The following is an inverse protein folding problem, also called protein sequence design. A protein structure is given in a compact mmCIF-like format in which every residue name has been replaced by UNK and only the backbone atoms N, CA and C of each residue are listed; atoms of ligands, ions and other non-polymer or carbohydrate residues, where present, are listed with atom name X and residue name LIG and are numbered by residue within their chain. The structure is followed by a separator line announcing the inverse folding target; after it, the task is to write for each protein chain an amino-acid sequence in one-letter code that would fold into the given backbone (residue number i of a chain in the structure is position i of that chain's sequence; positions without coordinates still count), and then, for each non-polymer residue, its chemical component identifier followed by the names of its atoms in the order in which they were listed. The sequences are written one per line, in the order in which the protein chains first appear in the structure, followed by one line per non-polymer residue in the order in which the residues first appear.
data_IF_899684645204
#
_entry.id   IF_899684645204
#
_cell.length_a   1.000
_cell.length_b   1.000
_cell.length_c   1.000
_cell.angle_alpha   90.00
_cell.angle_beta   90.00
_cell.angle_gamma   90.00
#
_symmetry.space_group_name_H-M   'P 1'
#
loop_
_entity.id
_entity.type
_entity.pdbx_description
1 polymer ?
#
# COMPACT_ATOMS: atom_id res chain seq x y z
N UNK A 1 19.67 -40.01 -44.72
CA UNK A 1 19.77 -38.48 -45.12
C UNK A 1 18.21 -37.75 -44.84
N UNK A 2 17.75 -37.15 -44.20
CA UNK A 2 17.49 -35.82 -44.00
C UNK A 2 15.99 -35.36 -44.76
N UNK A 3 14.83 -35.64 -44.32
CA UNK A 3 14.35 -34.84 -43.77
C UNK A 3 14.17 -33.24 -43.68
N UNK A 4 13.10 -33.00 -44.41
CA UNK A 4 12.41 -31.66 -44.58
C UNK A 4 10.87 -31.66 -45.20
N UNK A 5 9.91 -32.17 -44.45
CA UNK A 5 8.43 -31.97 -45.30
C UNK A 5 7.27 -31.48 -44.13
N UNK A 6 7.75 -31.29 -43.10
CA UNK A 6 6.60 -30.93 -42.52
C UNK A 6 6.67 -29.46 -40.94
N UNK A 7 7.28 -28.46 -41.75
CA UNK A 7 7.08 -27.13 -41.24
C UNK A 7 6.77 -26.25 -42.02
N UNK A 8 5.72 -26.16 -42.90
CA UNK A 8 4.96 -25.48 -44.05
C UNK A 8 3.48 -25.01 -43.60
N UNK A 9 2.89 -26.21 -42.57
CA UNK A 9 1.67 -25.80 -41.65
C UNK A 9 1.57 -24.91 -40.83
N UNK A 10 2.75 -24.91 -39.95
CA UNK A 10 2.51 -24.81 -38.61
C UNK A 10 3.00 -22.84 -38.67
N UNK A 11 2.95 -22.42 -39.27
CA UNK A 11 3.01 -20.77 -39.41
C UNK A 11 2.25 -20.31 -40.08
N UNK A 12 1.05 -20.45 -40.45
CA UNK A 12 -0.30 -19.69 -40.68
C UNK A 12 -1.33 -19.09 -39.66
N UNK A 13 -0.92 -20.00 -38.40
CA UNK A 13 -2.17 -20.01 -37.14
C UNK A 13 -0.93 -18.75 -36.33
N UNK A 14 -0.43 -19.16 -36.71
CA UNK A 14 0.30 -17.97 -35.07
C UNK A 14 0.46 -16.47 -35.21
N UNK A 15 0.27 -16.03 -36.61
CA UNK A 15 0.05 -14.74 -37.17
C UNK A 15 -1.37 -13.85 -36.76
N UNK A 16 -2.74 -14.93 -36.51
CA UNK A 16 -3.96 -14.34 -36.71
C UNK A 16 -4.39 -14.17 -34.97
N UNK A 17 -2.96 -14.98 -34.25
CA UNK A 17 -3.56 -14.87 -32.58
C UNK A 17 -3.03 -13.85 -31.91
N UNK A 18 -2.23 -13.33 -32.39
CA UNK A 18 -1.43 -11.93 -31.60
C UNK A 18 -1.97 -10.72 -32.34
N UNK A 19 -3.04 -10.54 -32.89
CA UNK A 19 -3.85 -9.18 -33.40
C UNK A 19 -4.88 -9.12 -32.33
N UNK A 20 -5.31 -10.07 -31.52
CA UNK A 20 -6.62 -10.24 -30.32
C UNK A 20 -6.25 -10.16 -28.86
N UNK A 21 -4.86 -9.73 -28.79
CA UNK A 21 -4.42 -9.74 -26.95
C UNK A 21 -3.90 -8.08 -27.13
N UNK A 22 -4.37 -6.97 -27.94
CA UNK A 22 -3.57 -5.73 -28.13
C UNK A 22 -4.80 -4.83 -28.10
N UNK A 23 -6.07 -4.97 -28.14
CA UNK A 23 -7.36 -4.18 -27.99
C UNK A 23 -8.13 -4.25 -26.85
N UNK A 24 -7.91 -4.81 -25.60
CA UNK A 24 -8.59 -4.65 -24.60
C UNK A 24 -7.82 -4.14 -23.34
N UNK A 25 -7.12 -2.60 -22.90
CA UNK A 25 -8.53 -1.76 -23.12
C UNK A 25 -7.87 0.07 -23.08
N UNK A 26 -7.62 0.20 -24.13
CA UNK A 26 -7.39 1.67 -24.37
C UNK A 26 -9.22 2.43 -24.87
N UNK A 27 -10.11 2.11 -24.29
CA UNK A 27 -11.18 2.23 -23.75
C UNK A 27 -11.54 3.12 -22.43
N UNK A 28 -10.54 3.92 -22.84
CA UNK A 28 -11.20 5.77 -21.73
C UNK A 28 -12.33 4.57 -20.39
N UNK A 29 -12.28 4.43 -19.57
CA UNK A 29 -12.36 4.48 -18.47
C UNK A 29 -11.63 5.68 -17.83
N UNK A 30 -11.95 6.98 -17.47
CA UNK A 30 -13.34 7.53 -16.86
C UNK A 30 -13.70 6.23 -15.92
N UNK A 31 -12.70 5.67 -15.12
CA UNK A 31 -13.25 4.71 -14.27
C UNK A 31 -13.39 6.15 -12.93
N UNK A 32 -14.36 6.34 -12.31
CA UNK A 32 -15.17 7.42 -11.26
C UNK A 32 -14.14 7.40 -10.88
N UNK A 33 -13.60 9.00 -10.44
CA UNK A 33 -12.52 9.32 -9.59
C UNK A 33 -12.93 8.31 -8.36
N UNK A 34 -11.64 7.44 -7.73
CA UNK A 34 -11.81 6.16 -6.62
C UNK A 34 -12.41 6.70 -5.49
N UNK A 35 -13.46 5.78 -5.37
CA UNK A 35 -14.55 5.67 -4.45
C UNK A 35 -13.66 5.57 -2.76
N UNK A 36 -12.64 5.97 -2.32
CA UNK A 36 -12.00 5.42 -0.92
C UNK A 36 -11.22 6.92 -0.42
N UNK A 37 -12.32 7.68 0.16
CA UNK A 37 -11.47 8.37 1.14
C UNK A 37 -10.71 8.06 2.13
N UNK A 38 -9.61 8.67 1.86
CA UNK A 38 -8.27 8.67 3.14
C UNK A 38 -8.53 10.00 3.99
N UNK A 39 -8.58 9.76 5.20
CA UNK A 39 -7.78 8.74 5.78
C UNK A 39 -9.12 7.67 6.19
N UNK A 40 -8.84 6.02 6.12
CA UNK A 40 -9.95 4.98 6.30
C UNK A 40 -10.18 4.95 7.72
N UNK A 41 -11.79 4.30 7.78
CA UNK A 41 -12.17 4.18 9.08
C UNK A 41 -12.18 2.72 9.49
N UNK A 42 -11.93 2.17 10.22
CA UNK A 42 -11.23 1.03 10.98
C UNK A 42 -13.08 -0.26 10.71
N UNK A 43 -13.01 -1.01 10.56
CA UNK A 43 -14.32 -1.87 10.19
C UNK A 43 -14.75 -2.46 11.51
N UNK A 44 -15.95 -2.34 11.64
CA UNK A 44 -16.67 -3.11 13.20
C UNK A 44 -15.63 -4.22 13.51
N UNK A 45 -15.40 -3.88 14.53
CA UNK A 45 -15.04 -5.23 15.76
C UNK A 45 -13.59 -5.39 15.10
N UNK A 46 -12.87 -4.22 14.28
CA UNK A 46 -11.48 -4.40 14.38
C UNK A 46 -10.54 -4.81 15.64
N UNK A 47 -9.50 -5.23 16.25
CA UNK A 47 -8.63 -5.40 17.47
C UNK A 47 -8.20 -4.15 17.13
N UNK A 48 -7.43 -3.34 18.42
CA UNK A 48 -7.12 -2.28 18.39
C UNK A 48 -5.75 -2.29 17.91
N UNK A 49 -4.95 -2.74 17.64
CA UNK A 49 -3.57 -2.87 16.67
C UNK A 49 -4.01 -2.67 15.12
N UNK A 50 -5.07 -3.83 14.87
CA UNK A 50 -5.35 -3.43 13.41
C UNK A 50 -6.51 -2.12 12.89
N UNK A 51 -7.21 -1.62 13.77
CA UNK A 51 -7.82 -0.03 14.32
C UNK A 51 -6.45 0.84 13.85
N UNK A 52 -5.64 0.82 14.44
CA UNK A 52 -4.09 1.63 14.84
C UNK A 52 -3.63 1.84 13.80
N UNK A 53 -3.56 0.29 13.18
CA UNK A 53 -2.80 0.11 11.63
C UNK A 53 -3.34 1.33 10.57
N UNK A 54 -4.77 0.86 10.39
CA UNK A 54 -5.90 1.12 10.01
C UNK A 54 -5.98 3.29 9.82
N UNK A 55 -6.39 3.27 10.59
CA UNK A 55 -6.26 4.80 11.23
C UNK A 55 -4.96 5.93 10.70
N UNK A 56 -4.04 5.03 11.83
CA UNK A 56 -2.49 6.22 11.09
C UNK A 56 -1.81 5.63 10.45
N UNK A 57 -1.65 5.10 9.79
CA UNK A 57 -1.19 4.47 8.27
C UNK A 57 -2.06 5.35 7.31
N UNK A 58 -2.91 5.23 7.17
CA UNK A 58 -3.96 6.01 6.24
C UNK A 58 -4.28 7.28 6.55
N UNK A 59 -3.62 7.88 7.65
CA UNK A 59 -4.06 9.22 8.15
C UNK A 59 -2.51 9.71 7.42
N UNK A 60 -1.42 8.65 7.66
CA UNK A 60 -0.30 9.18 7.63
C UNK A 60 0.40 9.17 5.66
N UNK A 61 -1.02 8.61 5.05
CA UNK A 61 -0.69 8.36 3.38
C UNK A 61 -0.80 9.95 3.19
N UNK A 62 -1.56 10.62 3.71
CA UNK A 62 -1.97 12.12 3.56
C UNK A 62 -1.40 13.31 4.09
N UNK A 63 -0.97 13.05 5.64
CA UNK A 63 -0.55 14.18 6.71
C UNK A 63 0.19 13.02 8.01
N UNK A 64 1.41 13.10 7.21
CA UNK A 64 2.27 12.49 8.42
C UNK A 64 2.46 13.16 9.99
N UNK A 65 2.56 14.50 9.69
CA UNK A 65 2.14 14.98 11.56
C UNK A 65 1.28 14.91 11.88
N UNK A 66 -0.27 14.34 10.93
CA UNK A 66 -1.53 14.36 12.14
C UNK A 66 -1.33 12.99 12.46
N UNK A 67 -0.92 12.10 11.42
CA UNK A 67 -0.73 10.36 11.94
C UNK A 67 0.42 10.39 12.67
N UNK A 68 1.41 11.39 13.39
CA UNK A 68 2.09 10.89 14.36
C UNK A 68 1.63 11.62 15.42
N UNK A 69 0.56 12.33 15.67
CA UNK A 69 0.02 13.18 16.51
C UNK A 69 -1.36 11.85 17.01
N UNK A 70 -1.92 11.31 16.24
CA UNK A 70 -3.08 10.17 16.38
C UNK A 70 -2.20 9.11 16.76
N UNK A 71 -0.63 8.79 16.48
CA UNK A 71 -0.08 7.74 17.03
C UNK A 71 0.27 7.97 18.47
N UNK A 72 0.74 8.97 18.76
CA UNK A 72 1.06 9.40 20.47
C UNK A 72 -0.18 9.71 21.03
N UNK A 73 -1.31 9.76 20.56
CA UNK A 73 -2.66 10.03 21.44
C UNK A 73 -2.87 8.47 21.39
N UNK A 74 -2.81 7.39 20.70
CA UNK A 74 -3.11 5.81 20.68
C UNK A 74 -1.77 5.26 21.72
N UNK A 75 -1.20 5.93 22.49
CA UNK A 75 -0.46 5.39 23.61
C UNK A 75 1.24 4.93 22.88
N UNK A 76 1.09 5.25 21.32
CA UNK A 76 2.33 5.18 21.22
C UNK A 76 3.83 5.96 21.56
N UNK A 77 5.22 5.50 21.79
CA UNK A 77 5.85 6.56 22.37
C UNK A 77 6.63 7.05 20.91
N UNK A 78 7.32 7.97 20.63
CA UNK A 78 8.46 8.66 20.29
C UNK A 78 9.63 8.16 20.17
N UNK A 79 10.07 7.36 18.96
CA UNK A 79 11.67 6.85 19.26
C UNK A 79 12.75 7.61 19.73
N UNK A 80 12.62 8.94 19.50
CA UNK A 80 13.67 10.18 20.19
C UNK A 80 13.85 10.22 20.93
N UNK A 81 15.24 9.53 21.49
CA UNK A 81 16.07 9.44 22.44
C UNK A 81 16.23 10.89 22.88
N UNK A 82 16.46 12.15 22.51
CA UNK A 82 17.11 13.20 22.80
C UNK A 82 16.18 14.64 22.88
N UNK A 83 14.35 14.15 22.91
CA UNK A 83 13.43 15.50 22.76
C UNK A 83 12.13 14.97 22.48
N UNK A 84 11.92 15.25 23.71
CA UNK A 84 10.01 15.43 23.90
C UNK A 84 9.11 15.44 22.47
N UNK A 85 8.02 15.51 21.91
CA UNK A 85 6.82 15.78 20.76
C UNK A 85 7.51 16.98 20.20
N UNK A 86 8.17 17.75 19.79
CA UNK A 86 9.10 18.80 19.19
C UNK A 86 9.40 17.65 18.26
N UNK A 87 10.59 17.41 18.83
CA UNK A 87 11.68 16.35 17.72
C UNK A 87 10.97 15.96 16.83
N UNK A 88 10.01 14.88 17.19
CA UNK A 88 9.20 13.90 16.81
C UNK A 88 8.26 14.56 15.82
N UNK A 89 7.88 15.77 15.92
CA UNK A 89 7.32 17.08 15.44
C UNK A 89 7.83 17.08 14.29
N UNK A 90 9.09 17.86 14.33
CA UNK A 90 10.08 17.88 13.29
C UNK A 90 10.51 16.97 12.42
N UNK A 91 10.66 15.66 12.91
CA UNK A 91 11.08 14.78 12.07
C UNK A 91 9.43 14.64 11.19
N UNK A 92 8.49 14.39 11.74
CA UNK A 92 7.11 14.17 11.02
C UNK A 92 6.74 15.50 9.76
N UNK A 93 7.38 16.43 10.64
CA UNK A 93 7.32 18.02 9.33
C UNK A 93 8.35 17.27 8.39
N UNK A 94 9.43 16.55 8.55
CA UNK A 94 10.02 16.53 7.38
C UNK A 94 9.62 15.22 6.44
N UNK A 95 8.87 14.72 6.79
CA UNK A 95 7.71 13.66 6.19
C UNK A 95 8.58 12.16 6.69
N UNK A 96 9.02 12.63 8.15
CA UNK A 96 9.10 10.95 8.91
C UNK A 96 8.93 10.84 10.46
N UNK A 97 8.00 10.17 10.78
CA UNK A 97 8.00 10.17 12.19
C UNK A 97 8.05 8.15 12.61
N UNK A 98 8.35 8.06 13.93
CA UNK A 98 8.70 6.57 14.33
C UNK A 98 8.19 6.70 15.37
N UNK A 99 7.86 5.52 16.07
CA UNK A 99 6.88 5.29 17.64
C UNK A 99 7.03 3.71 17.88
N UNK A 100 7.51 3.62 19.12
CA UNK A 100 7.29 2.26 19.53
C UNK A 100 5.77 1.89 21.16
N UNK A 101 5.80 1.12 20.44
CA UNK A 101 4.95 0.53 22.04
C UNK A 101 5.88 -0.09 22.66
N UNK A 102 5.30 -0.78 23.88
CA UNK A 102 6.04 -1.35 25.23
C UNK A 102 6.10 -2.48 25.19
N UNK A 103 5.16 -3.26 24.41
CA UNK A 103 5.26 -4.37 23.86
C UNK A 103 6.21 -4.93 23.22
N UNK A 104 7.26 -4.22 22.23
CA UNK A 104 8.12 -4.23 21.32
C UNK A 104 7.33 -4.01 20.11
N UNK A 105 6.54 -3.54 20.01
CA UNK A 105 5.72 -2.75 18.51
C UNK A 105 6.55 -1.20 17.84
N UNK A 106 6.86 -1.52 16.78
CA UNK A 106 7.43 -0.58 15.94
C UNK A 106 6.83 0.05 14.94
N UNK A 107 6.63 1.70 14.27
CA UNK A 107 5.80 2.11 14.03
C UNK A 107 6.84 2.69 13.04
N UNK A 108 7.05 3.23 11.79
CA UNK A 108 7.56 4.37 11.18
C UNK A 108 6.84 4.49 9.81
N UNK A 109 6.46 6.13 9.58
CA UNK A 109 5.71 6.80 8.47
C UNK A 109 6.86 7.66 7.79
N UNK A 110 6.51 7.01 6.74
CA UNK A 110 7.93 7.64 5.70
C UNK A 110 7.37 8.62 4.51
N UNK A 111 7.50 10.01 4.07
CA UNK A 111 7.79 10.20 2.59
C UNK A 111 8.91 10.76 2.05
N UNK A 112 9.04 10.16 0.88
CA UNK A 112 10.34 10.52 0.08
C UNK A 112 9.68 11.20 -1.28
N UNK A 113 9.81 12.09 -1.42
CA UNK A 113 10.04 13.40 -2.85
C UNK A 113 10.94 13.35 -3.97
N UNK A 114 10.16 12.90 -4.82
CA UNK A 114 11.26 12.52 -6.00
C UNK A 114 10.43 14.38 -6.94
N UNK A 115 11.05 14.66 -7.98
CA UNK A 115 10.43 15.54 -8.78
C UNK A 115 9.28 15.54 -9.44
N UNK A 116 8.64 14.12 -9.96
CA UNK A 116 7.77 13.72 -10.29
C UNK A 116 6.98 12.66 -9.70
N UNK A 117 7.32 12.44 -8.65
CA UNK A 117 6.44 11.04 -7.89
C UNK A 117 7.18 11.79 -6.33
N UNK A 118 6.19 11.46 -5.25
CA UNK A 118 6.01 11.48 -3.89
C UNK A 118 5.31 10.09 -3.74
N UNK A 119 6.53 9.54 -2.95
CA UNK A 119 5.37 8.05 -2.08
C UNK A 119 5.76 8.40 -0.45
N UNK A 120 4.58 7.96 0.02
CA UNK A 120 4.15 7.62 1.50
C UNK A 120 4.53 6.50 1.55
N UNK A 121 4.84 5.81 2.71
CA UNK A 121 4.48 4.58 3.25
C UNK A 121 4.79 4.73 5.00
N UNK A 122 3.48 3.91 5.69
CA UNK A 122 3.93 3.24 6.56
C UNK A 122 3.72 1.71 7.34
N UNK A 123 4.87 1.58 7.79
CA UNK A 123 5.35 0.41 8.39
C UNK A 123 5.14 -0.08 10.12
N UNK A 124 4.74 -1.07 10.26
CA UNK A 124 3.84 -1.60 11.63
C UNK A 124 4.65 -2.97 11.82
N UNK A 125 5.74 -2.82 12.58
CA UNK A 125 6.21 -4.06 12.97
C UNK A 125 5.51 -4.14 14.34
N UNK A 126 4.97 -5.44 14.44
CA UNK A 126 4.17 -6.67 15.68
C UNK A 126 4.83 -6.75 15.97
N UNK A 127 4.75 -7.38 17.48
CA UNK A 127 5.65 -8.38 18.52
C UNK A 127 4.77 -9.56 17.61
N UNK A 128 3.56 -9.79 17.48
CA UNK A 128 2.79 -10.89 17.27
C UNK A 128 1.97 -10.37 16.16
N UNK A 129 1.35 -11.54 15.82
CA UNK A 129 0.29 -11.54 14.34
C UNK A 129 -0.93 -11.02 15.35
N UNK A 130 -1.80 -9.80 14.40
CA UNK A 130 -3.18 -9.52 15.19
C UNK A 130 -4.00 -10.81 15.45
N UNK A 131 -4.87 -10.56 15.70
CA UNK A 131 -5.72 -12.13 16.33
C UNK A 131 -7.18 -12.32 14.84
N UNK A 132 -7.35 -11.07 14.26
CA UNK A 132 -8.16 -10.75 13.50
C UNK A 132 -7.65 -10.47 11.67
N UNK A 133 -6.54 -10.22 11.71
CA UNK A 133 -5.41 -10.04 10.60
C UNK A 133 -6.47 -11.12 9.09
N UNK A 134 -6.14 -12.65 9.70
CA UNK A 134 -6.96 -13.22 8.82
C UNK A 134 -8.25 -13.27 8.53
N UNK A 135 -8.92 -12.31 9.50
CA UNK A 135 -10.87 -11.94 9.61
C UNK A 135 -11.46 -12.30 8.36
N UNK A 136 -11.18 -11.47 6.99
CA UNK A 136 -11.87 -11.14 6.18
C UNK A 136 -12.09 -9.55 6.32
N UNK A 137 -11.48 -9.09 7.69
CA UNK A 137 -11.78 -7.23 7.83
C UNK A 137 -10.94 -6.81 7.25
N UNK A 138 -9.72 -6.60 6.13
CA UNK A 138 -9.11 -5.49 5.49
C UNK A 138 -10.07 -5.59 4.40
N UNK A 139 -10.19 -6.88 3.97
CA UNK A 139 -11.15 -6.95 2.50
C UNK A 139 -12.85 -6.40 2.92
N UNK A 140 -12.96 -6.04 3.98
CA UNK A 140 -14.56 -5.94 4.29
C UNK A 140 -14.40 -4.18 4.43
N UNK A 141 -13.56 -3.55 4.18
CA UNK A 141 -13.28 -1.91 3.78
C UNK A 141 -14.07 -1.76 2.25
N UNK A 142 -15.00 -0.84 2.46
CA UNK A 142 -16.11 -0.10 0.81
C UNK A 142 -14.47 0.32 -0.25
N UNK A 143 -14.46 -0.16 -1.43
CA UNK A 143 -13.52 -0.33 -2.34
C UNK A 143 -12.06 -0.64 -2.09
N UNK A 144 -11.79 -1.44 -1.15
CA UNK A 144 -10.48 -2.55 -0.79
C UNK A 144 -10.85 -3.54 -1.33
N UNK A 145 -10.33 -3.90 -2.45
CA UNK A 145 -10.05 -5.28 -3.52
C UNK A 145 -8.59 -6.12 -2.50
N UNK A 146 -8.83 -7.41 -3.06
CA UNK A 146 -7.96 -8.09 -2.32
C UNK A 146 -8.33 -9.07 -0.88
N UNK A 147 -7.19 -8.94 -0.22
CA UNK A 147 -7.32 -10.32 0.63
C UNK A 147 -7.07 -11.57 0.55
N UNK A 148 -6.53 -12.07 -0.77
CA UNK A 148 -5.84 -13.26 -0.69
C UNK A 148 -4.19 -13.36 -0.24
N UNK A 149 -3.76 -15.24 -0.03
CA UNK A 149 -2.17 -14.68 -0.12
C UNK A 149 -1.33 -14.20 -0.66
N UNK A 150 -0.19 -13.56 -0.04
CA UNK A 150 0.58 -12.89 -1.12
C UNK A 150 1.60 -14.42 -1.88
N UNK A 151 1.51 -14.52 -2.98
CA UNK A 151 1.71 -15.37 -4.25
C UNK A 151 2.89 -15.96 -3.83
N UNK A 152 3.51 -17.36 -2.97
CA UNK A 152 5.09 -17.96 -2.96
C UNK A 152 4.56 -17.79 -1.37
N UNK A 153 4.10 -17.29 -0.32
CA UNK A 153 3.88 -17.25 0.76
C UNK A 153 2.61 -18.28 1.51
N UNK A 154 2.90 -19.38 1.77
CA UNK A 154 2.43 -20.58 2.06
C UNK A 154 1.68 -20.02 3.83
N UNK A 155 1.97 -18.51 4.31
CA UNK A 155 1.94 -18.73 5.70
C UNK A 155 0.35 -17.62 5.74
N UNK A 156 -0.16 -18.56 7.18
CA UNK A 156 -1.64 -18.18 7.44
C UNK A 156 -1.63 -16.44 8.28
N UNK A 157 -2.50 -15.95 7.18
CA UNK A 157 -2.16 -14.38 7.40
C UNK A 157 -1.75 -13.48 6.55
N UNK A 158 -0.76 -13.70 5.97
CA UNK A 158 -0.19 -13.08 5.27
C UNK A 158 -1.25 -12.65 4.08
N UNK A 159 -0.95 -11.30 3.30
CA UNK A 159 -2.44 -10.84 2.46
C UNK A 159 -1.75 -9.56 1.97
N UNK A 160 -2.72 -9.10 0.65
CA UNK A 160 -2.36 -7.94 -0.17
C UNK A 160 -3.72 -7.50 -0.36
N UNK A 161 -3.98 -6.48 -0.22
CA UNK A 161 -4.74 -5.23 -0.62
C UNK A 161 -4.24 -3.96 -1.30
N UNK A 162 -5.34 -3.38 -2.01
CA UNK A 162 -5.20 -2.47 -2.73
C UNK A 162 -6.41 -1.65 -3.14
N UNK A 163 -6.50 -0.02 -3.12
CA UNK A 163 -7.50 0.58 -3.53
C UNK A 163 -6.75 1.52 -4.21
N UNK A 164 -7.88 2.65 -4.93
CA UNK A 164 -7.90 3.74 -5.59
C UNK A 164 -8.09 4.86 -4.83
N UNK A 165 -7.59 5.95 -4.35
CA UNK A 165 -8.38 6.71 -3.95
C UNK A 165 -8.92 7.89 -4.21
N UNK A 166 -9.36 8.77 -3.39
CA UNK A 166 -10.46 10.01 -3.91
C UNK A 166 -9.51 10.96 -4.92
N UNK A 167 -8.15 10.77 -4.64
CA UNK A 167 -7.24 11.30 -5.81
C UNK A 167 -6.86 10.82 -7.05
N UNK A 168 -7.07 9.90 -6.97
CA UNK A 168 -6.77 8.82 -8.06
C UNK A 168 -5.55 8.13 -7.98
N UNK A 169 -5.30 8.00 -6.77
CA UNK A 169 -3.81 7.06 -6.41
C UNK A 169 -3.71 5.74 -6.11
N UNK A 170 -3.27 5.40 -6.33
CA UNK A 170 -3.21 3.72 -5.72
C UNK A 170 -2.42 3.46 -4.28
N UNK A 171 -3.29 2.70 -3.05
CA UNK A 171 -2.81 2.61 -2.19
C UNK A 171 -2.78 1.18 -2.12
N UNK A 172 -1.67 0.95 -1.59
CA UNK A 172 -2.00 -0.93 -1.34
C UNK A 172 -1.28 -1.13 0.31
N UNK A 173 -1.74 -2.06 0.56
CA UNK A 173 -1.53 -2.73 1.85
C UNK A 173 -1.19 -4.18 1.71
N UNK A 174 -0.50 -4.24 2.76
CA UNK A 174 0.33 -5.86 3.05
C UNK A 174 0.46 -6.09 4.36
N UNK A 175 0.37 -7.23 4.42
CA UNK A 175 0.53 -8.19 5.64
C UNK A 175 1.55 -9.22 5.57
N UNK A 176 3.17 -9.71 6.34
CA UNK A 176 3.49 -10.07 5.87
C UNK A 176 4.13 -10.87 7.20
N UNK A 177 4.42 -11.81 7.36
CA UNK A 177 5.18 -12.42 8.93
C UNK A 177 6.66 -12.02 8.57
N UNK A 178 7.44 -11.52 9.83
CA UNK A 178 8.82 -11.52 9.53
C UNK A 178 9.47 -12.92 10.25
N UNK A 179 9.73 -13.76 8.97
CA UNK A 179 10.13 -15.02 9.20
C UNK A 179 10.84 -15.07 10.77
N UNK A 180 10.48 -16.45 11.12
CA UNK A 180 11.55 -17.05 12.40
C UNK A 180 11.35 -16.40 13.47
N UNK A 181 10.68 -15.39 13.87
CA UNK A 181 10.70 -14.70 14.89
C UNK A 181 9.06 -14.05 15.70
N UNK A 182 8.08 -14.76 14.80
CA UNK A 182 6.86 -14.76 15.84
C UNK A 182 6.13 -13.22 15.24
N UNK A 183 6.94 -12.14 14.83
CA UNK A 183 6.84 -11.18 14.15
C UNK A 183 5.84 -10.71 12.70
N UNK A 184 5.11 -9.63 13.19
CA UNK A 184 4.20 -9.66 11.56
C UNK A 184 4.35 -8.34 11.74
N UNK A 185 4.67 -7.81 10.08
CA UNK A 185 4.13 -6.66 9.31
C UNK A 185 3.54 -6.18 8.78
N UNK A 186 2.90 -5.07 8.87
CA UNK A 186 2.16 -4.61 8.18
C UNK A 186 2.53 -3.07 7.65
N UNK A 187 2.35 -3.05 6.14
CA UNK A 187 2.77 -1.73 5.44
C UNK A 187 1.77 -1.37 4.55
N UNK A 188 1.29 0.12 4.60
CA UNK A 188 0.49 0.34 3.77
C UNK A 188 1.54 1.49 2.73
N UNK A 189 1.31 1.79 1.34
CA UNK A 189 1.71 2.61 0.74
C UNK A 189 1.18 3.08 -0.59
N UNK A 190 1.56 4.34 -0.52
CA UNK A 190 0.52 5.76 -1.50
C UNK A 190 1.76 6.22 -2.48
N UNK A 191 2.06 6.00 -3.82
CA UNK A 191 2.24 6.71 -4.61
C UNK A 191 1.61 7.68 -5.26
N UNK A 192 1.95 9.11 -5.57
CA UNK A 192 1.28 9.81 -6.26
C UNK A 192 1.97 10.63 -7.28
N UNK A 193 1.69 11.14 -8.09
CA UNK A 193 2.06 11.98 -9.38
C UNK A 193 2.32 13.57 -8.49
N UNK A 194 3.60 14.07 -8.44
CA UNK A 194 3.54 15.72 -8.35
C UNK A 194 2.77 16.30 -9.73
N UNK A 195 2.74 17.45 -9.72
CA UNK A 195 2.41 18.55 -10.19
C UNK A 195 3.33 18.57 -11.92
N UNK A 196 4.52 18.45 -11.28
CA UNK A 196 5.56 18.22 -12.69
C UNK A 196 5.69 16.95 -13.39
N UNK A 197 5.17 15.76 -12.09
CA UNK A 197 5.04 14.43 -13.09
C UNK A 197 3.23 14.58 -13.87
N UNK A 198 2.55 14.70 -13.14
CA UNK A 198 1.39 15.42 -14.03
C UNK A 198 1.71 16.06 -15.48
N UNK A 199 1.94 17.53 -15.23
CA UNK A 199 2.29 17.98 -16.51
C UNK A 199 3.40 17.37 -17.50
N UNK A 200 4.25 16.09 -16.79
CA UNK A 200 4.57 15.02 -18.06
C UNK A 200 4.48 14.48 -18.68
N UNK A 201 3.46 14.04 -17.91
CA UNK A 201 2.29 12.99 -18.37
C UNK A 201 1.18 13.40 -19.21
N UNK A 202 0.64 14.83 -19.27
CA UNK A 202 -0.39 15.29 -19.96
C UNK A 202 1.09 14.67 -21.24
N UNK A 203 0.36 14.36 -22.50
CA UNK A 203 0.82 14.23 -23.97
C UNK A 203 0.50 15.87 -24.24
N UNK A 204 1.00 16.48 -24.77
CA UNK A 204 0.86 17.84 -26.21
C UNK A 204 -0.47 17.37 -26.69
N UNK A 205 -1.47 17.76 -27.11
CA UNK A 205 -2.34 18.03 -27.83
C UNK A 205 -1.86 18.58 -29.26
N UNK A 206 -1.17 17.70 -30.19
CA UNK A 206 -0.86 17.88 -31.16
C UNK A 206 -1.78 18.16 -32.41
#
# INVERSE_FOLDING_TARGET
MTGYRTKAAARRTTRAALAFGFAIALATQALAAGDVKLPLTPPEGASQTLADYIEICSTGMTNIPAAGSLALERGWKSMDPNGGGLAAGMAAAAGLFSATKDDGSFLTISRVQFPHVAASSCQMVLAAKPEDLGTDKLGAIEGVEGGGGVVGMAQPGAGFWSFVDDQGEVVTMTAIPAGGSGRFVLNMGRAELTELGKKAGAKPAG
#
